data_IF_612400783067
#
_entry.id   IF_612400783067
#
_cell.length_a   1.000
_cell.length_b   1.000
_cell.length_c   1.000
_cell.angle_alpha   90.00
_cell.angle_beta   90.00
_cell.angle_gamma   90.00
#
_symmetry.space_group_name_H-M   'P 1'
#
loop_
_entity.id
_entity.type
_entity.pdbx_description
1 polymer ?
#
# COMPACT_ATOMS: atom_id res chain seq x y z
N UNK A 1 12.55 -11.36 -8.05
CA UNK A 1 11.69 -9.84 -7.54
C UNK A 1 12.95 -8.82 -6.59
N UNK A 2 12.98 -7.73 -6.73
CA UNK A 2 13.67 -7.22 -6.65
C UNK A 2 13.41 -6.44 -5.19
N UNK A 3 14.75 -7.01 -4.27
CA UNK A 3 14.68 -6.74 -3.05
C UNK A 3 13.80 -5.16 -2.40
N UNK A 4 13.86 -4.32 -3.05
CA UNK A 4 12.96 -3.06 -2.59
C UNK A 4 11.61 -3.54 -2.73
N UNK A 5 11.06 -3.77 -3.62
CA UNK A 5 9.47 -4.61 -3.88
C UNK A 5 9.37 -5.19 -3.15
N UNK A 6 9.83 -6.59 -2.60
CA UNK A 6 9.25 -7.66 -1.67
C UNK A 6 9.29 -6.36 -0.07
N UNK A 7 10.08 -5.91 0.11
CA UNK A 7 10.17 -5.01 1.62
C UNK A 7 8.90 -4.41 1.85
N UNK A 8 9.01 -3.36 0.47
CA UNK A 8 7.57 -2.58 0.44
C UNK A 8 6.01 -3.36 0.45
N UNK A 9 6.30 -4.46 -0.38
CA UNK A 9 4.88 -5.40 -0.16
C UNK A 9 5.35 -6.08 1.46
N UNK A 10 5.87 -6.61 1.93
CA UNK A 10 6.01 -7.45 3.03
C UNK A 10 5.06 -6.64 4.29
N UNK A 11 5.85 -4.92 4.03
CA UNK A 11 5.72 -3.76 5.29
C UNK A 11 4.21 -3.49 4.73
N UNK A 12 3.79 -3.18 3.65
CA UNK A 12 2.04 -3.12 3.50
C UNK A 12 1.46 -4.53 3.62
N UNK A 13 1.68 -5.07 3.28
CA UNK A 13 0.47 -6.44 3.54
C UNK A 13 0.52 -6.53 4.80
N UNK A 14 1.72 -6.58 5.95
CA UNK A 14 2.27 -6.55 7.45
C UNK A 14 0.99 -5.62 8.34
N UNK A 15 1.19 -4.13 7.83
CA UNK A 15 -0.04 -3.37 8.26
C UNK A 15 -1.55 -3.66 7.92
N UNK A 16 -1.47 -3.98 6.46
CA UNK A 16 -3.06 -4.74 6.40
C UNK A 16 -3.47 -5.71 7.10
N UNK A 17 -2.46 -6.75 7.36
CA UNK A 17 -3.28 -8.00 8.54
C UNK A 17 -3.35 -8.03 9.42
N UNK A 18 -2.68 -7.30 10.18
CA UNK A 18 -2.81 -6.32 11.79
C UNK A 18 -3.71 -5.83 11.76
N UNK A 19 -4.63 -4.98 10.42
CA UNK A 19 -5.93 -4.48 10.60
C UNK A 19 -5.52 -2.62 10.77
N UNK A 20 -4.46 -2.39 10.09
CA UNK A 20 -3.97 -1.14 10.36
C UNK A 20 -5.68 -0.28 8.89
N UNK A 21 -6.18 0.75 10.07
CA UNK A 21 -6.48 1.32 9.17
C UNK A 21 -5.89 2.26 7.94
N UNK A 22 -6.77 2.80 7.00
CA UNK A 22 -6.83 2.71 5.76
C UNK A 22 -6.20 4.32 5.67
N UNK A 23 -6.19 5.31 6.55
CA UNK A 23 -5.15 6.74 7.07
C UNK A 23 -4.01 5.98 6.88
N UNK A 24 -3.55 4.90 7.76
CA UNK A 24 -2.13 4.59 7.90
C UNK A 24 -2.03 4.53 6.81
N UNK A 25 -2.54 3.38 6.38
CA UNK A 25 -2.06 2.68 5.10
C UNK A 25 -1.52 3.63 3.91
N UNK A 26 -2.16 4.82 3.72
CA UNK A 26 -2.13 5.87 2.70
C UNK A 26 -0.99 6.53 3.03
N UNK A 27 -1.02 6.40 4.59
CA UNK A 27 0.61 7.59 5.01
C UNK A 27 1.88 6.69 4.33
N UNK A 28 1.76 5.69 4.77
CA UNK A 28 2.57 4.34 4.76
C UNK A 28 3.11 4.65 2.88
N UNK A 29 2.08 4.53 2.18
CA UNK A 29 2.37 4.50 0.62
C UNK A 29 2.87 5.66 -0.14
N UNK A 30 2.17 7.41 0.68
CA UNK A 30 2.47 8.40 0.48
C UNK A 30 4.17 8.30 0.46
N UNK A 31 4.21 7.90 1.81
CA UNK A 31 6.16 7.45 2.05
C UNK A 31 6.77 6.95 0.97
N UNK A 32 6.33 5.50 0.72
CA UNK A 32 7.17 4.88 -0.49
C UNK A 32 7.42 5.43 -1.79
N UNK A 33 5.94 6.21 -2.13
CA UNK A 33 6.24 7.29 -3.26
C UNK A 33 7.41 8.18 -3.36
N UNK A 34 7.33 8.97 -2.38
CA UNK A 34 8.59 9.70 -2.07
C UNK A 34 9.66 9.48 -1.85
N UNK A 35 10.19 8.20 -1.55
CA UNK A 35 11.10 7.78 -1.48
C UNK A 35 11.84 7.21 -3.10
N UNK A 36 10.84 7.19 -3.68
CA UNK A 36 11.19 6.31 -4.57
C UNK A 36 10.56 7.27 -5.91
N UNK A 37 10.77 8.36 -6.09
CA UNK A 37 9.96 9.31 -6.60
C UNK A 37 10.72 9.25 -8.61
N UNK A 38 12.11 9.28 -8.59
CA UNK A 38 12.91 9.32 -9.39
C UNK A 38 12.71 7.85 -10.49
N UNK A 39 11.77 7.09 -10.00
CA UNK A 39 11.62 5.49 -10.33
C UNK A 39 10.39 5.29 -10.86
N UNK A 40 9.85 5.49 -11.99
CA UNK A 40 8.66 4.98 -12.65
C UNK A 40 8.22 3.92 -12.68
N UNK A 41 8.93 2.71 -12.62
CA UNK A 41 8.79 1.32 -12.38
C UNK A 41 8.36 0.60 -10.80
N UNK A 42 8.83 1.82 -10.33
CA UNK A 42 8.91 1.71 -8.45
C UNK A 42 7.74 2.32 -8.30
N UNK A 43 7.27 2.99 -8.75
CA UNK A 43 5.88 4.54 -8.66
C UNK A 43 4.87 3.58 -8.93
N UNK A 44 4.91 2.74 -10.02
CA UNK A 44 3.68 2.03 -10.94
C UNK A 44 3.66 1.00 -9.86
N UNK A 45 4.16 -0.04 -9.28
CA UNK A 45 4.96 -0.68 -8.20
C UNK A 45 3.76 -0.54 -7.00
N UNK A 46 3.53 0.79 -6.28
CA UNK A 46 3.35 1.28 -5.35
C UNK A 46 1.88 1.62 -5.62
N UNK A 47 1.74 2.43 -6.54
CA UNK A 47 0.28 2.75 -7.09
C UNK A 47 -0.53 1.49 -7.12
N UNK A 48 -0.40 -0.03 -7.73
CA UNK A 48 -0.64 -0.99 -7.48
C UNK A 48 -1.06 -1.74 -6.41
N UNK A 49 -0.39 -1.24 -5.56
CA UNK A 49 -0.65 -1.38 -3.80
C UNK A 49 -1.44 -0.84 -3.60
N UNK A 50 -1.45 0.16 -3.88
CA UNK A 50 -2.31 1.43 -3.23
C UNK A 50 -3.75 0.60 -3.52
N UNK A 51 -4.20 0.20 -4.85
CA UNK A 51 -5.68 0.01 -5.13
C UNK A 51 -5.57 -1.51 -4.56
N UNK A 52 -4.32 -2.03 -4.32
CA UNK A 52 -4.91 -3.74 -3.93
C UNK A 52 -5.35 -3.09 -2.67
N UNK A 53 -4.82 -2.93 -1.70
CA UNK A 53 -4.47 -2.84 -0.32
C UNK A 53 -6.15 -1.81 0.40
N UNK A 54 -5.93 -0.65 -0.15
CA UNK A 54 -6.87 0.60 0.20
C UNK A 54 -8.36 0.54 -0.11
N UNK A 55 -8.05 -0.21 -1.77
CA UNK A 55 -9.75 -0.35 -2.20
C UNK A 55 -10.45 -1.54 -1.68
N UNK A 56 -9.30 -2.42 -1.22
CA UNK A 56 -9.96 -3.47 -0.49
C UNK A 56 -10.56 -3.59 0.94
N UNK A 57 -10.18 -2.33 1.66
CA UNK A 57 -10.68 -1.52 2.59
C UNK A 57 -12.30 -0.95 2.54
N UNK A 58 -11.81 -0.14 1.40
CA UNK A 58 -13.28 0.52 1.11
C UNK A 58 -14.83 -0.51 0.79
N UNK A 59 -13.96 -1.31 -0.06
CA UNK A 59 -14.90 -2.02 -0.40
C UNK A 59 -15.80 -3.45 1.05
N UNK A 60 -15.02 -3.26 1.83
CA UNK A 60 -15.28 -3.84 3.41
C UNK A 60 -16.10 -2.80 4.23
N UNK A 61 -15.87 -1.55 4.24
CA UNK A 61 -16.68 -0.49 4.73
C UNK A 61 -18.37 -0.84 4.63
N UNK A 62 -18.63 -0.46 2.98
CA UNK A 62 -20.11 -1.14 2.63
C UNK A 62 -20.55 -1.82 2.94
N UNK A 63 -20.70 -2.80 3.95
CA UNK A 63 -21.27 -4.24 4.49
C UNK A 63 -21.58 -4.34 5.70
N UNK A 64 -20.94 -3.43 6.65
CA UNK A 64 -21.28 -2.69 7.71
C UNK A 64 -22.41 -1.74 8.28
N UNK A 65 -23.77 -1.95 8.06
CA UNK A 65 -24.80 -1.52 8.52
C UNK A 65 -25.61 -2.03 9.27
#
# INVERSE_FOLDING_TARGET
MNKDKENILNTVQTCFDIGAGKEFLSQLIAMFRRTWLDKPAMLAYIDDLEVRYITSLEGVEQFVD
#
